data_IF_770702148583
#
_entry.id   IF_770702148583
#
_cell.length_a   1.000
_cell.length_b   1.000
_cell.length_c   1.000
_cell.angle_alpha   90.00
_cell.angle_beta   90.00
_cell.angle_gamma   90.00
#
_symmetry.space_group_name_H-M   'P 1'
#
loop_
_entity.id
_entity.type
_entity.pdbx_description
1 polymer ?
#
# COMPACT_ATOMS: atom_id res chain seq x y z
N UNK A 1 -18.03 -12.37 -15.72
CA UNK A 1 -16.96 -11.65 -16.25
C UNK A 1 -16.49 -10.44 -15.35
N UNK A 2 -17.22 -9.14 -15.46
CA UNK A 2 -17.01 -7.78 -14.41
C UNK A 2 -16.50 -8.09 -13.01
N UNK A 3 -16.90 -9.33 -11.88
CA UNK A 3 -16.83 -9.35 -10.98
C UNK A 3 -15.63 -10.29 -10.71
N UNK A 4 -15.08 -10.97 -11.54
CA UNK A 4 -13.57 -11.40 -11.58
C UNK A 4 -12.65 -10.52 -11.85
N UNK A 5 -12.44 -9.55 -12.90
CA UNK A 5 -12.16 -8.77 -13.49
C UNK A 5 -11.69 -7.39 -11.79
N UNK A 6 -12.76 -6.91 -11.19
CA UNK A 6 -13.08 -5.85 -10.57
C UNK A 6 -12.39 -7.14 -9.34
N UNK A 7 -12.27 -8.36 -8.88
CA UNK A 7 -11.26 -9.18 -8.00
C UNK A 7 -10.05 -9.04 -7.86
N UNK A 8 -9.53 -9.12 -9.34
CA UNK A 8 -8.14 -8.92 -9.97
C UNK A 8 -7.58 -7.92 -9.90
N UNK A 9 -8.37 -6.73 -10.56
CA UNK A 9 -7.82 -5.63 -9.65
C UNK A 9 -7.46 -5.29 -8.58
N UNK A 10 -9.06 -5.82 -7.28
CA UNK A 10 -8.42 -5.19 -6.14
C UNK A 10 -7.12 -6.08 -5.78
N UNK A 11 -7.29 -7.44 -6.00
CA UNK A 11 -5.20 -8.14 -5.66
C UNK A 11 -4.83 -7.16 -6.81
N UNK A 12 -4.10 -6.85 -7.35
CA UNK A 12 -3.35 -6.19 -7.82
C UNK A 12 -2.85 -4.97 -7.07
N UNK A 13 -3.96 -4.49 -7.00
CA UNK A 13 -3.92 -3.29 -6.07
C UNK A 13 -3.02 -3.41 -4.95
N UNK A 14 -3.88 -3.80 -3.81
CA UNK A 14 -3.15 -4.47 -2.80
C UNK A 14 -1.77 -4.99 -2.64
N UNK A 15 -1.55 -6.01 -3.77
CA UNK A 15 -0.01 -6.20 -3.89
C UNK A 15 1.10 -5.14 -3.91
N UNK A 16 0.23 -4.00 -5.32
CA UNK A 16 0.98 -2.87 -5.28
C UNK A 16 1.24 -2.04 -4.20
N UNK A 17 0.38 -2.16 -3.74
CA UNK A 17 0.56 -0.72 -2.45
C UNK A 17 1.09 -1.61 -1.24
N UNK A 18 1.63 -2.85 -1.08
CA UNK A 18 1.96 -3.56 0.09
C UNK A 18 3.97 -3.36 -0.45
N UNK A 19 3.73 -3.53 -1.96
CA UNK A 19 5.24 -3.11 -2.36
C UNK A 19 5.59 -1.84 -2.28
N UNK A 20 5.13 -0.98 -2.05
CA UNK A 20 5.15 0.49 -2.42
C UNK A 20 5.29 0.94 -0.74
N UNK A 21 4.43 0.43 0.41
CA UNK A 21 4.59 0.36 1.82
C UNK A 21 6.20 0.10 1.90
N UNK A 22 6.50 -1.24 1.21
CA UNK A 22 7.71 -2.06 1.92
C UNK A 22 8.93 -1.62 1.47
N UNK A 23 9.24 -0.69 0.43
CA UNK A 23 9.70 0.19 -0.16
C UNK A 23 10.02 1.90 0.95
N UNK A 24 9.04 1.98 1.70
CA UNK A 24 8.60 3.41 2.14
C UNK A 24 9.50 2.86 3.65
N UNK A 25 8.95 1.50 4.28
CA UNK A 25 9.71 1.55 5.49
C UNK A 25 10.67 0.77 5.59
N UNK A 26 11.45 0.47 4.41
CA UNK A 26 12.78 0.02 4.17
C UNK A 26 13.62 1.24 3.93
N UNK A 27 13.21 2.44 3.60
CA UNK A 27 13.64 3.76 3.81
C UNK A 27 13.75 4.67 5.04
N UNK A 28 12.65 4.66 5.22
CA UNK A 28 11.95 5.76 6.15
C UNK A 28 11.02 5.12 7.58
N UNK A 29 10.15 5.04 7.88
CA UNK A 29 9.15 4.45 8.79
C UNK A 29 9.99 3.19 9.40
N UNK A 30 10.75 2.13 8.96
CA UNK A 30 10.50 0.99 9.75
C UNK A 30 9.19 0.39 9.68
N UNK A 31 9.53 -1.50 9.54
CA UNK A 31 8.22 -2.12 9.83
C UNK A 31 8.30 -2.05 11.40
N UNK A 32 8.49 -2.03 12.27
CA UNK A 32 8.02 -1.96 13.82
C UNK A 32 6.89 -1.00 13.77
N UNK A 33 7.04 0.52 13.12
CA UNK A 33 6.05 1.86 12.91
C UNK A 33 4.48 1.06 12.24
N UNK A 34 4.81 0.29 11.25
CA UNK A 34 4.20 -0.27 10.19
C UNK A 34 3.01 -1.09 11.27
N UNK A 35 3.66 -2.61 12.15
CA UNK A 35 3.38 -3.22 12.94
C UNK A 35 2.32 -2.43 13.81
N UNK A 36 2.80 -1.32 14.26
CA UNK A 36 2.41 -0.71 15.45
C UNK A 36 1.06 -0.28 15.34
N UNK A 37 0.49 0.16 13.80
CA UNK A 37 -0.61 0.72 13.39
C UNK A 37 -1.90 0.06 14.03
N UNK A 38 -2.98 0.38 14.31
CA UNK A 38 -4.15 -0.49 14.13
C UNK A 38 -4.73 -0.90 12.75
N UNK A 39 -5.41 -1.94 12.57
CA UNK A 39 -6.15 -2.30 11.42
C UNK A 39 -6.90 -1.43 10.56
N UNK A 40 -7.29 -0.54 11.38
CA UNK A 40 -8.84 0.62 10.43
C UNK A 40 -7.61 1.34 10.43
N UNK A 41 -6.37 1.53 10.56
CA UNK A 41 -5.61 2.66 9.60
C UNK A 41 -4.62 2.30 8.58
N UNK A 42 -4.66 0.53 8.34
CA UNK A 42 -3.81 -0.02 7.30
C UNK A 42 -4.65 0.27 6.13
N UNK A 43 -5.58 0.13 6.34
CA UNK A 43 -6.68 -0.07 5.32
C UNK A 43 -6.61 1.27 4.74
N UNK A 44 -6.97 2.39 4.91
CA UNK A 44 -6.70 3.70 4.05
C UNK A 44 -5.25 3.98 3.60
N UNK A 45 -4.15 3.49 4.39
CA UNK A 45 -3.19 3.60 3.86
C UNK A 45 -2.93 1.98 2.63
N UNK A 46 -3.63 1.08 2.51
CA UNK A 46 -3.37 0.49 1.35
C UNK A 46 -4.08 0.51 0.60
N UNK A 47 -5.12 1.27 0.55
CA UNK A 47 -5.98 2.48 -1.02
C UNK A 47 -5.22 3.39 -1.38
N UNK A 48 -4.22 4.54 -0.82
CA UNK A 48 -3.63 5.71 -0.96
C UNK A 48 -2.39 5.38 -0.99
N UNK A 49 -1.36 4.74 -0.61
CA UNK A 49 -0.06 4.17 -0.58
C UNK A 49 0.18 4.47 -2.34
N UNK A 50 -0.07 3.37 -3.13
CA UNK A 50 0.45 3.44 -4.79
C UNK A 50 0.41 5.14 -5.16
N UNK A 51 -0.93 5.83 -4.73
CA UNK A 51 -0.68 7.46 -5.19
C UNK A 51 0.12 7.88 -4.25
N UNK A 52 0.86 7.96 -2.89
CA UNK A 52 1.84 8.64 -2.51
C UNK A 52 2.87 8.60 -2.47
N UNK A 53 2.87 6.83 -3.33
CA UNK A 53 4.92 6.45 -3.37
C UNK A 53 5.09 7.37 -4.60
N UNK A 54 4.22 7.62 -5.62
CA UNK A 54 4.40 8.34 -6.80
C UNK A 54 5.25 9.53 -6.00
N UNK A 55 4.60 10.67 -5.51
CA UNK A 55 5.13 11.61 -4.84
C UNK A 55 6.27 11.75 -4.11
N UNK A 56 6.52 10.25 -3.55
CA UNK A 56 7.91 10.45 -2.40
C UNK A 56 8.58 9.74 -3.98
N UNK A 57 8.52 8.69 -4.84
CA UNK A 57 9.71 8.51 -5.32
C UNK A 57 10.43 9.63 -6.46
N UNK A 58 9.17 10.92 -6.99
CA UNK A 58 9.75 11.80 -7.58
C UNK A 58 10.70 12.59 -7.11
N UNK A 59 10.71 12.81 -5.45
CA UNK A 59 11.19 13.83 -5.00
C UNK A 59 12.91 13.20 -4.50
#
# INVERSE_FOLDING_TARGET
MIMILAALGAVLWVVVSMLCISYFNDHGFGWEEWEAFPVWIKVPILVVAPVFFISWWVR
#
